data_IF_658870550001
#
_entry.id   IF_658870550001
#
_cell.length_a   1.000
_cell.length_b   1.000
_cell.length_c   1.000
_cell.angle_alpha   90.00
_cell.angle_beta   90.00
_cell.angle_gamma   90.00
#
_symmetry.space_group_name_H-M   'P 1'
#
loop_
_entity.id
_entity.type
_entity.pdbx_description
1 polymer ?
#
# COMPACT_ATOMS: atom_id res chain seq x y z
N UNK A 1 -6.66 15.48 -21.99
CA UNK A 1 -5.69 15.29 -20.90
C UNK A 1 -5.49 13.65 -20.65
N UNK A 2 -3.88 13.44 -21.19
CA UNK A 2 -3.59 12.08 -21.08
C UNK A 2 -3.41 11.37 -19.80
N UNK A 3 -3.81 10.42 -19.14
CA UNK A 3 -3.15 9.76 -17.62
C UNK A 3 -2.20 9.04 -17.56
N UNK A 4 -0.81 10.25 -17.01
CA UNK A 4 0.44 9.96 -16.75
C UNK A 4 0.79 9.08 -15.97
N UNK A 5 1.67 8.57 -15.38
CA UNK A 5 2.26 8.72 -13.63
C UNK A 5 2.12 9.94 -12.88
N UNK A 6 2.64 11.18 -13.40
CA UNK A 6 2.64 12.49 -12.71
C UNK A 6 0.88 12.79 -12.63
N UNK A 7 0.18 12.76 -13.82
CA UNK A 7 -1.29 13.17 -13.93
C UNK A 7 -1.90 12.06 -12.75
N UNK A 8 -1.49 10.82 -12.74
CA UNK A 8 -2.20 10.06 -11.73
C UNK A 8 -2.19 10.83 -10.33
N UNK A 9 -0.67 10.96 -9.62
CA UNK A 9 -0.43 11.78 -8.54
C UNK A 9 -1.08 12.99 -8.38
N UNK A 10 -1.23 13.75 -9.13
CA UNK A 10 -1.85 15.07 -9.20
C UNK A 10 -3.03 14.92 -9.04
N UNK A 11 -3.99 14.23 -9.46
CA UNK A 11 -5.20 13.70 -8.91
C UNK A 11 -5.22 13.57 -7.81
N UNK A 12 -4.72 12.15 -7.58
CA UNK A 12 -4.40 11.89 -6.16
C UNK A 12 -4.07 13.26 -4.94
N UNK A 13 -3.16 13.89 -4.96
CA UNK A 13 -2.68 14.91 -4.28
C UNK A 13 -4.26 15.57 -4.29
N UNK A 14 -4.55 16.18 -5.72
CA UNK A 14 -5.75 17.49 -5.48
C UNK A 14 -7.31 16.77 -4.77
N UNK A 15 -7.64 15.13 -4.65
CA UNK A 15 -8.89 14.58 -3.87
C UNK A 15 -8.29 14.66 -2.53
N UNK A 16 -7.34 14.72 -2.16
CA UNK A 16 -6.73 14.50 -0.88
C UNK A 16 -6.74 16.23 0.16
N UNK A 17 -6.17 17.06 -0.93
CA UNK A 17 -6.30 18.19 -0.57
C UNK A 17 -7.58 18.82 -0.47
N UNK A 18 -8.66 18.50 -1.18
CA UNK A 18 -10.44 18.95 -0.91
C UNK A 18 -10.95 18.28 -0.27
N UNK A 19 -10.82 17.08 -0.06
CA UNK A 19 -11.73 15.80 1.32
C UNK A 19 -10.69 15.92 2.00
N UNK A 20 -9.61 15.60 2.44
CA UNK A 20 -8.76 15.38 3.71
C UNK A 20 -8.83 13.82 3.78
N UNK A 21 -9.99 13.28 4.92
CA UNK A 21 -9.58 12.15 5.40
C UNK A 21 -11.51 11.31 4.82
N UNK A 22 -12.01 12.82 4.11
CA UNK A 22 -13.30 11.66 3.67
C UNK A 22 -13.20 10.95 2.72
N UNK A 23 -12.97 9.61 2.96
CA UNK A 23 -12.79 8.86 1.10
C UNK A 23 -14.25 8.99 0.63
N UNK A 24 -15.54 8.82 1.02
CA UNK A 24 -16.44 9.32 0.03
C UNK A 24 -16.66 9.96 -0.71
N UNK A 25 -16.30 11.29 -0.24
CA UNK A 25 -16.22 12.64 -1.20
C UNK A 25 -14.78 12.74 -2.15
N UNK A 26 -13.60 12.01 -1.15
CA UNK A 26 -12.63 11.59 -2.40
C UNK A 26 -12.81 10.99 -3.84
N UNK A 27 -13.65 9.27 -3.37
CA UNK A 27 -13.72 8.60 -4.45
C UNK A 27 -14.72 8.97 -5.41
N UNK A 28 -16.30 10.01 -5.02
CA UNK A 28 -16.36 10.43 -5.73
C UNK A 28 -16.49 11.53 -6.76
N UNK A 29 -15.11 12.40 -6.12
CA UNK A 29 -14.62 13.22 -7.01
C UNK A 29 -13.87 12.74 -7.98
N UNK A 30 -13.07 11.90 -7.46
CA UNK A 30 -12.32 11.21 -8.28
C UNK A 30 -12.84 10.77 -9.76
N UNK A 31 -14.38 9.64 -9.76
CA UNK A 31 -15.43 9.27 -10.41
C UNK A 31 -15.54 10.60 -11.14
N UNK A 32 -15.86 11.55 -10.85
CA UNK A 32 -16.52 12.81 -11.45
C UNK A 32 -15.04 13.27 -12.41
N UNK A 33 -13.97 13.26 -12.01
CA UNK A 33 -12.91 13.43 -13.24
C UNK A 33 -12.63 12.35 -14.23
N UNK A 34 -12.64 11.56 -13.73
CA UNK A 34 -12.23 10.43 -14.42
C UNK A 34 -13.19 10.31 -15.85
N UNK A 35 -14.96 10.45 -15.08
CA UNK A 35 -15.79 11.06 -16.33
C UNK A 35 -15.52 11.40 -17.06
N UNK A 36 -15.22 12.86 -16.70
CA UNK A 36 -14.92 14.18 -17.86
C UNK A 36 -13.69 13.99 -18.24
N UNK A 37 -12.66 12.74 -17.89
CA UNK A 37 -11.59 12.96 -18.54
C UNK A 37 -11.80 11.87 -19.89
N UNK A 38 -12.56 10.68 -19.30
CA UNK A 38 -13.34 9.61 -20.45
C UNK A 38 -12.72 8.39 -20.13
N UNK A 39 -13.38 7.50 -21.21
CA UNK A 39 -12.77 5.91 -20.76
C UNK A 39 -11.77 5.45 -20.88
N UNK A 40 -10.56 6.01 -21.50
CA UNK A 40 -9.26 5.72 -21.75
C UNK A 40 -8.28 6.10 -20.59
N UNK A 41 -8.54 7.28 -20.14
CA UNK A 41 -8.20 7.64 -18.84
C UNK A 41 -8.58 6.93 -17.57
N UNK A 42 -9.62 6.49 -17.79
CA UNK A 42 -10.21 5.68 -16.55
C UNK A 42 -9.78 4.23 -16.53
N UNK A 43 -9.35 3.35 -18.08
CA UNK A 43 -8.46 2.57 -17.86
C UNK A 43 -7.12 2.74 -17.32
N UNK A 44 -6.57 3.78 -17.83
CA UNK A 44 -4.83 4.25 -17.52
C UNK A 44 -4.98 4.45 -16.09
N UNK A 45 -5.58 4.91 -15.64
CA UNK A 45 -5.99 5.16 -14.07
C UNK A 45 -5.76 3.80 -13.16
N UNK A 46 -6.91 3.02 -13.73
CA UNK A 46 -7.22 1.71 -12.97
C UNK A 46 -5.73 0.98 -13.33
N UNK A 47 -5.30 1.15 -14.43
CA UNK A 47 -3.67 0.14 -14.81
C UNK A 47 -2.20 0.96 -13.52
N UNK A 48 -2.52 2.13 -13.45
CA UNK A 48 -1.36 2.94 -12.94
C UNK A 48 -1.78 2.51 -11.56
N UNK A 49 -3.11 2.67 -10.85
CA UNK A 49 -3.25 2.29 -9.42
C UNK A 49 -3.09 0.65 -8.97
N UNK A 50 -3.48 0.05 -9.83
CA UNK A 50 -2.81 -1.43 -9.64
C UNK A 50 -1.26 -1.76 -9.78
N UNK A 51 -0.69 -0.94 -10.70
CA UNK A 51 0.87 -1.13 -10.44
C UNK A 51 1.33 -0.46 -9.58
N UNK A 52 1.09 0.63 -9.02
CA UNK A 52 1.36 0.86 -7.57
C UNK A 52 1.00 0.21 -6.33
N UNK A 53 -0.07 -0.60 -5.99
CA UNK A 53 -0.57 -1.78 -5.58
C UNK A 53 0.29 -2.83 -5.29
N UNK A 54 0.65 -3.04 -6.88
CA UNK A 54 1.48 -4.37 -6.72
C UNK A 54 2.88 -3.78 -6.50
N UNK A 55 3.38 -2.77 -6.76
CA UNK A 55 4.78 -2.14 -6.19
C UNK A 55 4.67 -2.35 -4.60
N UNK A 56 3.93 -2.03 -4.13
CA UNK A 56 3.53 -2.03 -2.43
C UNK A 56 3.33 -2.81 -1.99
N UNK A 57 3.10 -4.08 -2.86
CA UNK A 57 2.86 -5.79 -1.83
C UNK A 57 3.97 -5.90 -1.46
N UNK A 58 4.55 -5.60 -0.47
CA UNK A 58 6.15 -6.14 0.07
C UNK A 58 5.79 -6.39 1.42
N UNK A 59 6.42 -7.37 2.18
CA UNK A 59 6.77 -7.61 3.56
C UNK A 59 6.90 -6.95 4.50
N UNK A 60 7.55 -5.90 4.26
CA UNK A 60 7.61 -5.12 5.32
C UNK A 60 6.13 -4.01 5.56
N UNK A 61 5.19 -3.79 4.44
CA UNK A 61 4.12 -2.96 4.16
C UNK A 61 3.07 -3.96 4.93
N UNK A 62 3.65 -5.26 4.55
CA UNK A 62 1.72 -5.89 5.57
C UNK A 62 2.65 -5.66 6.74
N UNK A 63 3.85 -6.11 7.47
CA UNK A 63 3.90 -5.80 8.81
C UNK A 63 3.57 -4.58 9.64
N UNK A 64 3.48 -3.39 8.63
CA UNK A 64 3.27 -2.26 8.93
C UNK A 64 1.47 -2.04 9.13
N UNK A 65 1.06 -2.43 8.18
CA UNK A 65 -0.64 -2.94 8.40
C UNK A 65 -0.65 -4.16 8.91
N UNK A 66 -0.44 -4.96 9.64
CA UNK A 66 -0.83 -5.76 11.03
C UNK A 66 -0.46 -4.57 12.34
N UNK A 67 0.05 -3.78 12.50
CA UNK A 67 0.27 -2.89 13.62
C UNK A 67 -0.69 -2.05 13.16
N UNK A 68 -0.96 -1.06 12.01
CA UNK A 68 -1.92 0.06 12.34
C UNK A 68 -3.68 -0.19 12.38
N UNK A 69 -3.88 -1.24 11.44
CA UNK A 69 -4.95 -1.52 11.10
C UNK A 69 -6.05 -2.42 12.12
N UNK A 70 -6.51 -1.52 13.16
CA UNK A 70 -7.65 -2.29 13.85
C UNK A 70 -8.64 -3.82 13.54
N UNK A 71 -8.42 -4.50 13.07
CA UNK A 71 -8.94 -5.68 13.23
C UNK A 71 -7.89 -6.99 12.11
N UNK A 72 -6.24 -6.50 12.50
CA UNK A 72 -5.11 -6.91 11.61
C UNK A 72 -5.25 -6.80 10.04
N UNK A 73 -4.39 -7.78 9.35
CA UNK A 73 -4.29 -7.38 7.74
C UNK A 73 -4.76 -9.29 7.17
N UNK A 74 -5.54 -8.91 6.70
CA UNK A 74 -5.81 -10.21 5.58
C UNK A 74 -5.68 -9.75 4.21
N UNK A 75 -5.82 -10.77 3.87
CA UNK A 75 -4.90 -10.45 2.29
C UNK A 75 -5.91 -9.94 1.63
N UNK A 76 -7.40 -9.56 1.57
CA UNK A 76 -8.01 -8.16 0.80
C UNK A 76 -7.53 -7.15 1.46
N UNK A 77 -7.86 -7.06 2.75
CA UNK A 77 -7.78 -5.78 3.82
C UNK A 77 -6.10 -5.33 3.52
N UNK A 78 -5.57 -6.17 2.86
CA UNK A 78 -3.98 -5.54 2.18
C UNK A 78 -4.08 -5.02 1.15
N UNK A 79 -4.91 -5.25 0.38
CA UNK A 79 -5.21 -4.66 -1.51
C UNK A 79 -5.84 -3.15 -0.53
N UNK A 80 -6.85 -3.69 0.19
CA UNK A 80 -7.42 -1.88 1.34
C UNK A 80 -6.01 -1.31 1.84
N UNK A 81 -5.36 -1.75 2.56
CA UNK A 81 -4.06 -0.55 2.94
C UNK A 81 -3.70 -0.59 1.66
N UNK A 82 -3.56 -0.96 0.28
CA UNK A 82 -2.08 -0.95 -0.37
C UNK A 82 -2.70 0.46 -1.01
N UNK A 83 -4.52 0.45 -1.35
CA UNK A 83 -5.20 1.77 -1.60
C UNK A 83 -5.04 2.77 -0.75
N UNK A 84 -5.04 2.44 0.50
CA UNK A 84 -5.69 3.90 1.55
C UNK A 84 -3.67 4.09 1.37
N UNK A 85 -2.92 3.57 1.22
CA UNK A 85 -1.51 4.39 1.14
C UNK A 85 -1.17 5.16 -0.31
N UNK A 86 -1.66 4.40 -1.23
CA UNK A 86 -1.58 5.75 -2.12
C UNK A 86 -2.51 6.74 -2.00
N UNK A 87 -3.46 6.39 -1.27
CA UNK A 87 -4.59 7.82 -1.21
C UNK A 87 -3.36 9.30 -0.16
N UNK A 88 -2.84 8.75 0.66
CA UNK A 88 -1.60 9.60 1.58
C UNK A 88 -1.41 10.49 0.30
N UNK A 89 -1.04 9.91 -0.81
CA UNK A 89 0.03 10.67 -1.78
C UNK A 89 0.95 10.38 -1.72
N UNK A 90 1.94 10.76 -3.41
CA UNK A 90 3.07 10.49 -3.70
C UNK A 90 4.03 10.63 -2.58
N UNK A 91 4.41 11.34 -1.94
CA UNK A 91 5.40 11.57 -0.86
C UNK A 91 5.44 10.39 0.18
N UNK A 92 3.93 10.55 0.49
CA UNK A 92 3.53 9.01 1.91
C UNK A 92 3.86 8.26 1.29
N UNK A 93 3.79 7.39 0.36
CA UNK A 93 3.58 6.50 -0.34
C UNK A 93 5.46 6.29 -0.99
N UNK A 94 5.96 6.83 -1.02
CA UNK A 94 7.52 6.54 -1.38
C UNK A 94 8.35 6.68 -0.25
N UNK A 95 7.67 6.99 0.72
CA UNK A 95 8.17 7.40 2.47
C UNK A 95 8.40 5.99 2.62
N UNK A 96 6.85 5.27 2.61
CA UNK A 96 6.44 4.32 3.16
C UNK A 96 7.22 2.81 2.64
N UNK A 97 7.56 2.50 1.17
CA UNK A 97 8.55 1.60 0.88
C UNK A 97 9.79 1.85 1.03
N UNK A 98 10.60 3.07 1.11
CA UNK A 98 11.83 2.92 1.72
C UNK A 98 11.81 2.68 3.42
N UNK A 99 10.65 3.08 4.10
CA UNK A 99 10.73 2.89 5.73
C UNK A 99 9.22 2.86 6.04
N UNK A 100 8.84 1.55 5.77
CA UNK A 100 7.51 1.30 6.47
C UNK A 100 6.96 2.13 8.13
N UNK A 101 7.99 1.95 8.85
CA UNK A 101 7.65 2.63 10.34
C UNK A 101 7.74 4.30 10.14
N UNK A 102 7.93 5.09 9.25
CA UNK A 102 7.49 6.07 8.28
C UNK A 102 5.80 6.77 8.30
N UNK A 103 5.81 5.27 8.31
CA UNK A 103 3.50 5.51 8.53
C UNK A 103 3.47 5.76 10.31
N UNK A 104 4.07 5.78 10.98
CA UNK A 104 3.50 6.27 12.51
C UNK A 104 3.82 7.51 12.53
N UNK A 105 4.01 7.93 11.53
CA UNK A 105 4.00 9.94 11.26
C UNK A 105 2.68 10.17 10.74
N UNK A 106 2.41 9.12 10.10
CA UNK A 106 0.76 9.42 9.19
C UNK A 106 -0.37 9.20 9.83
N UNK A 107 -1.26 10.20 10.17
CA UNK A 107 -2.95 10.10 10.64
C UNK A 107 -3.48 8.81 10.31
N UNK A 108 -3.95 7.78 11.39
CA UNK A 108 -5.07 6.94 10.52
C UNK A 108 -6.02 6.89 10.40
N UNK A 109 -7.04 6.33 9.16
CA UNK A 109 -8.21 7.16 9.35
C UNK A 109 -9.13 6.13 8.31
N UNK A 110 -10.33 5.51 8.31
CA UNK A 110 -10.89 4.73 7.96
C UNK A 110 -10.41 3.43 7.96
N UNK A 111 -10.01 2.84 9.34
CA UNK A 111 -9.49 1.78 9.61
C UNK A 111 -7.93 1.03 8.39
N UNK A 112 -7.57 2.49 8.14
CA UNK A 112 -6.37 1.98 7.12
C UNK A 112 -6.64 1.63 5.47
N UNK A 113 -7.68 1.72 5.57
CA UNK A 113 -8.31 0.43 4.55
C UNK A 113 -9.55 1.78 3.38
N UNK A 114 -9.39 1.33 1.93
CA UNK A 114 -9.41 2.10 1.02
C UNK A 114 -9.92 1.20 -0.11
N UNK A 115 -11.37 0.33 -0.10
CA UNK A 115 -11.42 -0.40 -1.21
C UNK A 115 -12.07 0.26 -2.74
N UNK A 116 -12.65 1.40 -2.57
CA UNK A 116 -13.53 2.06 -3.67
C UNK A 116 -12.87 2.55 -4.53
N UNK A 117 -11.24 3.01 -3.49
CA UNK A 117 -10.09 3.58 -5.00
C UNK A 117 -9.42 2.39 -5.59
N UNK A 118 -9.72 1.09 -5.14
CA UNK A 118 -8.93 0.12 -6.08
C UNK A 118 -10.01 0.52 -7.20
N UNK A 119 -11.39 -0.20 -6.99
CA UNK A 119 -12.44 0.01 -8.37
C UNK A 119 -12.71 1.29 -9.13
N UNK A 120 -12.37 2.11 -8.74
CA UNK A 120 -12.51 3.67 -9.33
C UNK A 120 -12.18 3.43 -10.39
N UNK A 121 -11.08 3.14 -11.05
CA UNK A 121 -11.33 2.86 -12.36
C UNK A 121 -11.95 2.38 -13.32
N UNK A 122 -11.92 1.25 -13.08
CA UNK A 122 -12.80 0.16 -13.68
C UNK A 122 -14.73 0.52 -13.70
N UNK A 123 -15.16 1.27 -12.47
CA UNK A 123 -16.33 1.19 -12.27
C UNK A 123 -16.52 2.85 -13.32
N UNK A 124 -15.85 3.49 -13.37
CA UNK A 124 -16.14 5.07 -14.38
C UNK A 124 -15.90 4.15 -15.79
N UNK A 125 -15.13 3.08 -16.33
CA UNK A 125 -15.05 2.59 -17.16
C UNK A 125 -16.13 1.48 -17.63
N UNK A 126 -16.72 1.32 -17.06
CA UNK A 126 -18.15 0.33 -17.18
C UNK A 126 -18.95 0.59 -17.34
N UNK A 127 -19.16 2.05 -16.86
CA UNK A 127 -20.10 3.12 -16.42
C UNK A 127 -20.37 3.52 -17.71
N UNK A 128 -18.76 4.03 -18.45
CA UNK A 128 -19.22 4.89 -19.77
C UNK A 128 -19.04 3.56 -20.89
N UNK A 129 -18.79 2.86 -21.33
CA UNK A 129 -18.86 1.78 -22.11
C UNK A 129 -19.26 0.32 -22.10
N UNK A 130 -19.88 0.13 -20.60
CA UNK A 130 -19.95 -0.89 -20.66
C UNK A 130 -19.23 -2.46 -20.44
N UNK A 131 -17.97 -2.21 -20.35
CA UNK A 131 -16.62 -2.98 -20.37
C UNK A 131 -16.07 -3.09 -19.22
N UNK A 132 -15.23 -4.18 -18.42
CA UNK A 132 -14.85 -3.83 -17.20
C UNK A 132 -12.54 -3.70 -17.82
N UNK A 133 -12.44 -2.86 -17.16
CA UNK A 133 -10.98 -2.35 -17.27
C UNK A 133 -10.36 -3.96 -16.62
N UNK A 134 -10.28 -4.99 -16.45
CA UNK A 134 -9.85 -5.94 -16.34
C UNK A 134 -10.21 -7.16 -17.29
N UNK A 135 -11.41 -6.72 -18.96
CA UNK A 135 -11.63 -7.18 -19.64
C UNK A 135 -9.88 -7.08 -20.66
N UNK A 136 -9.46 -7.77 -21.19
CA UNK A 136 -8.43 -7.90 -21.91
C UNK A 136 -7.34 -7.26 -21.52
N UNK A 137 -6.71 -7.32 -20.07
CA UNK A 137 -5.80 -7.21 -19.44
C UNK A 137 -4.20 -7.68 -20.51
N UNK A 138 -3.39 -6.89 -20.50
CA UNK A 138 -1.64 -7.22 -21.56
C UNK A 138 -1.25 -7.34 -20.36
N UNK A 139 -0.80 -8.60 -20.00
CA UNK A 139 0.22 -8.72 -18.60
C UNK A 139 1.46 -8.30 -19.28
N UNK A 140 1.90 -8.26 -20.36
CA UNK A 140 3.17 -7.35 -20.92
C UNK A 140 3.12 -5.82 -20.75
N UNK A 141 2.03 -5.60 -21.31
CA UNK A 141 1.74 -3.88 -20.70
C UNK A 141 1.54 -3.64 -19.08
N UNK A 142 0.95 -4.19 -18.47
CA UNK A 142 0.96 -4.55 -17.46
C UNK A 142 2.23 -4.05 -16.53
N UNK A 143 3.21 -5.49 -17.07
CA UNK A 143 4.45 -5.48 -16.60
C UNK A 143 5.91 -4.34 -16.60
N UNK A 144 5.32 -3.59 -17.99
CA UNK A 144 6.03 -2.87 -18.58
C UNK A 144 5.84 -1.37 -17.37
N UNK A 145 4.09 -0.95 -17.54
CA UNK A 145 4.35 -0.13 -16.75
C UNK A 145 4.70 -0.31 -15.34
N UNK A 146 4.55 -1.36 -14.83
CA UNK A 146 5.12 -1.72 -13.45
C UNK A 146 6.62 -1.10 -13.26
N UNK A 147 7.11 -1.75 -14.23
CA UNK A 147 8.38 -1.71 -14.54
C UNK A 147 9.27 0.35 -14.59
N UNK A 148 8.33 0.98 -15.42
CA UNK A 148 7.99 2.36 -15.31
C UNK A 148 7.92 2.77 -14.01
N UNK A 149 6.77 2.74 -13.32
CA UNK A 149 6.36 3.29 -11.81
C UNK A 149 7.73 2.82 -11.08
N UNK A 150 8.32 1.45 -10.85
CA UNK A 150 9.41 1.50 -10.21
C UNK A 150 10.70 2.28 -10.23
N UNK A 151 10.58 2.92 -11.35
CA UNK A 151 11.95 3.94 -11.48
C UNK A 151 11.93 5.13 -10.45
N UNK A 152 11.02 5.29 -10.24
CA UNK A 152 10.95 6.18 -8.81
C UNK A 152 11.04 5.91 -7.26
N UNK A 153 11.22 4.44 -7.51
CA UNK A 153 10.77 3.83 -5.75
C UNK A 153 12.07 3.03 -5.32
N UNK A 154 12.64 3.89 -4.52
CA UNK A 154 13.46 3.49 -3.31
C UNK A 154 13.03 2.33 -2.21
N UNK A 155 13.35 1.00 -2.58
CA UNK A 155 12.86 -0.27 -1.59
C UNK A 155 14.23 0.15 -0.14
N UNK A 156 13.36 0.14 0.97
CA UNK A 156 14.27 -0.12 2.47
C UNK A 156 15.20 -1.46 2.25
N UNK A 157 15.92 -1.54 3.04
CA UNK A 157 16.53 -2.52 3.50
C UNK A 157 15.91 -3.68 4.10
N UNK A 158 15.01 -3.03 4.81
CA UNK A 158 13.84 -4.27 5.46
C UNK A 158 12.78 -5.12 4.86
N UNK A 159 12.07 -3.77 3.72
CA UNK A 159 10.81 -3.69 3.15
C UNK A 159 10.49 -5.24 2.58
N UNK A 160 11.67 -6.18 2.26
CA UNK A 160 11.70 -7.48 1.26
C UNK A 160 11.40 -8.87 2.63
N UNK A 161 11.70 -8.38 3.98
CA UNK A 161 11.83 -9.37 5.05
C UNK A 161 10.65 -9.53 5.83
N UNK A 162 9.92 -10.75 5.59
CA UNK A 162 8.73 -10.92 6.69
C UNK A 162 9.36 -11.22 7.79
N UNK A 163 9.08 -10.03 8.51
CA UNK A 163 9.09 -10.17 9.88
C UNK A 163 7.84 -11.06 10.63
N UNK A 164 8.46 -11.43 11.80
CA UNK A 164 7.58 -11.69 12.79
C UNK A 164 7.45 -11.50 14.32
N UNK A 165 6.68 -11.50 14.53
CA UNK A 165 5.84 -10.94 16.26
C UNK A 165 7.25 -10.27 17.00
N UNK A 166 8.10 -11.35 16.76
CA UNK A 166 9.30 -11.30 18.20
C UNK A 166 10.53 -10.52 17.44
N UNK A 167 10.32 -9.68 16.56
CA UNK A 167 11.30 -9.54 15.48
C UNK A 167 10.39 -8.00 15.29
N UNK A 168 9.11 -7.05 15.52
CA UNK A 168 8.20 -6.03 14.99
C UNK A 168 9.18 -5.36 16.06
N UNK A 169 9.33 -5.08 17.01
CA UNK A 169 10.10 -3.76 17.79
C UNK A 169 11.57 -3.22 17.23
N UNK A 170 11.73 -4.17 16.86
CA UNK A 170 13.46 -4.34 16.38
C UNK A 170 13.38 -3.22 14.73
N UNK A 171 12.19 -3.55 14.15
CA UNK A 171 12.06 -3.18 13.13
C UNK A 171 10.83 -2.11 12.40
N UNK A 172 10.42 -2.15 13.02
CA UNK A 172 9.46 -1.16 13.63
C UNK A 172 8.78 -0.20 14.82
N UNK A 173 9.93 0.30 15.30
CA UNK A 173 9.59 0.73 17.05
C UNK A 173 9.12 1.94 17.12
N UNK A 174 8.79 2.98 15.77
CA UNK A 174 8.11 3.76 16.16
C UNK A 174 6.30 3.28 16.01
N UNK A 175 6.07 2.19 14.95
CA UNK A 175 4.66 1.80 14.92
C UNK A 175 4.54 0.77 16.25
N UNK A 176 5.06 0.31 16.19
CA UNK A 176 4.85 -1.06 17.54
C UNK A 176 4.76 0.56 19.17
N UNK A 177 5.37 1.32 19.21
CA UNK A 177 5.16 2.20 20.58
C UNK A 177 3.98 3.26 20.15
N UNK A 178 3.37 2.90 19.07
CA UNK A 178 2.17 3.97 18.62
C UNK A 178 0.75 2.92 18.68
N UNK A 179 0.79 2.02 18.34
CA UNK A 179 -0.15 0.85 18.12
C UNK A 179 -0.22 -0.64 18.80
N UNK A 180 1.06 -0.99 19.51
CA UNK A 180 1.39 -2.21 19.64
C UNK A 180 0.39 -2.46 21.19
N UNK A 181 0.04 -3.06 21.57
CA UNK A 181 -0.70 -3.09 23.09
C UNK A 181 0.59 -3.96 23.22
N UNK A 182 0.48 -3.90 24.81
CA UNK A 182 1.73 -4.43 25.78
C UNK A 182 0.74 -5.70 25.76
N UNK A 183 1.86 -6.90 25.86
CA UNK A 183 1.14 -8.53 25.96
C UNK A 183 0.73 -9.23 24.68
N UNK A 184 0.52 -7.99 23.65
CA UNK A 184 0.06 -8.85 22.21
C UNK A 184 1.05 -9.62 21.72
N UNK A 185 2.62 -9.68 22.07
CA UNK A 185 3.65 -10.70 21.39
C UNK A 185 3.72 -11.66 21.78
N UNK A 186 3.70 -11.49 23.33
CA UNK A 186 3.51 -12.32 24.45
C UNK A 186 2.78 -13.67 24.11
N UNK A 187 1.34 -13.25 24.00
CA UNK A 187 0.22 -13.54 24.26
C UNK A 187 -0.21 -14.53 22.65
N UNK A 188 0.67 -13.97 21.46
CA UNK A 188 1.41 -14.47 20.05
C UNK A 188 2.12 -15.55 19.65
N UNK A 189 3.38 -15.61 21.08
CA UNK A 189 4.32 -16.42 21.18
C UNK A 189 3.77 -17.62 21.72
N UNK A 190 2.61 -17.40 22.89
CA UNK A 190 1.90 -18.47 23.86
C UNK A 190 1.06 -19.69 22.87
N UNK A 191 0.81 -18.85 21.68
CA UNK A 191 -0.43 -19.31 20.86
C UNK A 191 -0.05 -20.38 19.57
N UNK A 192 1.22 -20.07 19.83
CA UNK A 192 1.92 -20.30 18.24
C UNK A 192 1.64 -19.52 16.82
N UNK A 193 1.29 -18.34 17.34
CA UNK A 193 0.20 -18.03 16.01
C UNK A 193 1.15 -16.74 15.25
N UNK A 194 1.93 -17.54 14.37
CA UNK A 194 2.54 -16.80 13.65
C UNK A 194 2.00 -16.03 12.64
N UNK A 195 2.86 -14.36 12.00
CA UNK A 195 2.41 -13.42 11.10
C UNK A 195 2.47 -14.03 9.59
N UNK A 196 3.75 -14.99 9.45
CA UNK A 196 3.53 -16.08 8.33
C UNK A 196 3.61 -17.34 8.09
N UNK A 197 3.15 -18.23 7.55
CA UNK A 197 2.63 -19.69 7.32
C UNK A 197 4.53 -19.94 6.71
N UNK A 198 4.92 -20.64 7.63
CA UNK A 198 6.72 -21.43 8.16
C UNK A 198 6.15 -22.36 7.02
N UNK A 199 5.71 -22.77 6.22
CA UNK A 199 5.62 -23.81 4.94
C UNK A 199 5.59 -23.77 3.82
N UNK A 200 5.68 -21.74 3.48
CA UNK A 200 5.90 -21.16 2.13
C UNK A 200 7.30 -21.22 1.82
N UNK A 201 7.48 -21.86 1.02
CA UNK A 201 8.56 -21.91 0.32
C UNK A 201 9.06 -20.42 0.18
N UNK A 202 8.37 -19.47 -0.23
CA UNK A 202 9.20 -18.14 -0.43
C UNK A 202 8.97 -17.39 0.76
N UNK A 203 8.35 -17.93 1.78
CA UNK A 203 8.55 -16.94 3.69
C UNK A 203 10.20 -17.45 3.73
N UNK A 204 10.15 -19.03 3.68
CA UNK A 204 11.47 -19.74 3.95
C UNK A 204 12.57 -19.43 3.67
N UNK A 205 12.53 -18.87 2.05
CA UNK A 205 13.39 -18.37 1.25
C UNK A 205 14.02 -16.70 1.93
N UNK A 206 13.22 -16.12 1.56
CA UNK A 206 12.93 -14.61 2.32
C UNK A 206 13.62 -14.71 3.69
N UNK A 207 13.11 -15.60 4.66
CA UNK A 207 13.68 -15.54 5.98
C UNK A 207 15.16 -15.91 6.09
N UNK A 208 15.26 -16.71 5.12
CA UNK A 208 16.65 -17.87 5.33
C UNK A 208 18.21 -16.85 5.41
N UNK A 209 18.47 -15.26 5.21
CA UNK A 209 19.23 -14.93 5.43
C UNK A 209 19.43 -14.17 7.00
N UNK A 210 18.21 -14.84 7.97
CA UNK A 210 18.06 -13.93 9.11
C UNK A 210 17.26 -12.54 8.98
N UNK A 211 16.49 -11.72 9.86
CA UNK A 211 16.41 -10.33 9.96
C UNK A 211 17.38 -9.12 9.60
N UNK A 212 17.49 -8.52 8.57
CA UNK A 212 18.10 -7.37 8.33
C UNK A 212 18.61 -6.81 9.39
N UNK A 213 19.63 -6.08 9.47
CA UNK A 213 20.14 -5.27 10.47
C UNK A 213 19.98 -4.02 9.84
N UNK A 214 18.54 -3.08 10.60
CA UNK A 214 18.55 -1.45 10.12
C UNK A 214 19.81 -1.05 10.54
N UNK A 215 20.41 -0.05 9.62
CA UNK A 215 20.97 0.59 10.17
C UNK A 215 20.53 1.91 10.75
N UNK A 216 21.11 1.99 12.09
CA UNK A 216 20.31 2.73 12.82
C UNK A 216 21.46 3.78 12.56
N UNK A 217 21.34 4.63 11.80
CA UNK A 217 21.46 5.97 11.71
C UNK A 217 21.51 6.82 12.49
N UNK A 218 22.52 7.07 13.72
CA UNK A 218 22.37 7.94 14.73
C UNK A 218 22.22 9.49 13.87
N UNK A 219 21.06 10.12 14.00
CA UNK A 219 20.72 11.04 13.22
C UNK A 219 19.19 11.60 14.85
N UNK A 220 19.76 12.27 15.72
CA UNK A 220 20.68 13.18 15.88
C UNK A 220 20.43 14.26 17.60
N UNK A 221 21.55 14.39 18.15
CA UNK A 221 20.97 15.02 19.33
C UNK A 221 20.41 16.51 19.33
#
# INVERSE_FOLDING_TARGET
MEMTKDGFWDLIAEAKKRYGQDQDGSFQWLKDQLTILGPQQAQDFHDILHGYQQLANQYGLWSAAILICEHGCTDDGFIDFRAWLIAQGREVYLAALADPDSLAEVEAYGGCQFEELTDTGNTVLETLTGQSAYEGTDLAACNALAAELRQDIAYGGGIGYPCEWDELEAHFPRLCAKYLEPGTVESMLETDNTIWYSGSPDIQKARAGGPPQLNMNMEGM
#
